data_IF_373690096182
#
_entry.id   IF_373690096182
#
_cell.length_a   1.000
_cell.length_b   1.000
_cell.length_c   1.000
_cell.angle_alpha   90.00
_cell.angle_beta   90.00
_cell.angle_gamma   90.00
#
_symmetry.space_group_name_H-M   'P 1'
#
loop_
_entity.id
_entity.type
_entity.pdbx_description
1 polymer ?
#
# COMPACT_ATOMS: atom_id res chain seq x y z
N UNK A 1 7.46 5.40 -4.57
CA UNK A 1 6.84 5.83 -5.62
C UNK A 1 6.91 7.94 -5.37
N UNK A 2 6.90 8.41 -6.54
CA UNK A 2 7.04 9.83 -7.02
C UNK A 2 5.71 9.96 -6.17
N UNK A 3 5.63 11.33 -5.70
CA UNK A 3 4.69 11.73 -5.52
C UNK A 3 3.68 13.01 -6.66
N UNK A 4 3.17 12.49 -7.26
CA UNK A 4 2.06 13.27 -8.55
C UNK A 4 1.05 13.88 -7.55
N UNK A 5 1.41 15.09 -7.66
CA UNK A 5 0.65 16.69 -7.44
C UNK A 5 -0.49 16.02 -8.12
N UNK A 6 -2.04 15.75 -7.60
CA UNK A 6 -3.15 15.43 -8.71
C UNK A 6 -3.73 16.55 -8.46
N UNK A 7 -3.61 17.35 -7.16
CA UNK A 7 -4.89 18.24 -6.99
C UNK A 7 -4.50 19.40 -5.57
N UNK A 8 -5.36 20.14 -5.38
CA UNK A 8 -5.33 21.08 -4.24
C UNK A 8 -6.69 20.78 -3.07
N UNK A 9 -6.82 21.14 -2.02
CA UNK A 9 -8.07 20.50 -1.02
C UNK A 9 -8.77 22.20 -0.83
N UNK A 10 -10.32 21.93 -1.55
CA UNK A 10 -10.57 22.83 -1.50
C UNK A 10 -11.63 23.18 0.08
N UNK A 11 -11.69 22.20 0.41
CA UNK A 11 -13.09 22.35 1.65
C UNK A 11 -12.70 20.92 2.56
N UNK A 12 -13.00 20.84 3.46
CA UNK A 12 -12.91 19.56 4.23
C UNK A 12 -14.07 19.93 5.30
N UNK A 13 -14.64 19.11 5.34
CA UNK A 13 -16.23 18.27 5.71
C UNK A 13 -15.96 17.25 7.04
N UNK A 14 -15.20 16.97 7.93
CA UNK A 14 -14.99 15.97 8.80
C UNK A 14 -13.89 14.82 7.94
N UNK A 15 -14.34 13.86 7.50
CA UNK A 15 -13.06 12.78 7.22
C UNK A 15 -13.45 12.73 5.56
N UNK A 16 -14.20 14.04 5.02
CA UNK A 16 -14.75 14.04 3.48
C UNK A 16 -13.75 15.10 2.99
N UNK A 17 -13.17 15.12 2.34
CA UNK A 17 -12.09 16.53 1.80
C UNK A 17 -12.61 16.39 0.10
N UNK A 18 -13.15 18.06 -0.16
CA UNK A 18 -13.19 18.02 -2.02
C UNK A 18 -11.91 18.72 -2.25
N UNK A 19 -11.78 18.10 -3.37
CA UNK A 19 -10.45 18.47 -4.52
C UNK A 19 -10.78 19.26 -5.60
N UNK A 20 -10.06 20.31 -5.30
CA UNK A 20 -9.77 20.90 -7.01
C UNK A 20 -8.61 21.29 -7.65
N UNK A 21 -9.07 21.38 -8.87
CA UNK A 21 -8.14 21.47 -9.77
C UNK A 21 -7.14 20.16 -9.84
N UNK A 22 -8.25 19.37 -10.11
CA UNK A 22 -8.01 17.65 -9.98
C UNK A 22 -7.49 17.37 -11.34
N UNK A 23 -6.27 16.77 -11.81
CA UNK A 23 -6.25 16.29 -12.42
C UNK A 23 -5.34 14.94 -12.70
N UNK A 24 -5.55 14.06 -13.57
CA UNK A 24 -4.82 12.74 -13.47
C UNK A 24 -5.32 11.63 -12.66
N UNK A 25 -6.25 12.22 -11.77
CA UNK A 25 -6.42 11.54 -10.59
C UNK A 25 -7.79 9.77 -11.02
N UNK A 26 -7.49 8.81 -10.47
CA UNK A 26 -8.29 7.83 -11.14
C UNK A 26 -9.29 7.53 -9.61
N UNK A 27 -10.40 6.96 -10.12
CA UNK A 27 -11.54 6.22 -9.10
C UNK A 27 -11.13 5.09 -8.48
N UNK A 28 -11.58 5.42 -6.95
CA UNK A 28 -10.44 4.59 -5.94
C UNK A 28 -9.03 4.84 -6.07
N UNK A 29 -8.23 5.70 -6.47
CA UNK A 29 -6.74 5.66 -6.31
C UNK A 29 -6.55 5.99 -4.81
N UNK A 30 -5.20 6.08 -4.04
CA UNK A 30 -5.14 6.00 -3.16
C UNK A 30 -4.41 7.38 -3.16
N UNK A 31 -4.49 8.22 -2.06
CA UNK A 31 -3.99 9.53 -2.36
C UNK A 31 -3.18 10.04 -0.99
N UNK A 32 -2.53 10.71 -0.59
CA UNK A 32 -2.26 11.51 0.45
C UNK A 32 -2.20 12.84 0.51
N UNK A 33 -2.67 13.32 1.70
CA UNK A 33 -3.32 14.84 1.62
C UNK A 33 -2.79 15.20 2.45
N UNK A 34 -2.42 16.64 2.19
CA UNK A 34 -1.38 17.80 2.66
C UNK A 34 0.23 17.05 3.21
N UNK A 35 1.46 17.81 3.42
CA UNK A 35 2.34 17.81 3.89
C UNK A 35 2.51 17.06 5.01
N UNK A 36 1.35 16.44 5.87
CA UNK A 36 1.00 15.62 6.64
C UNK A 36 0.88 14.33 6.17
N UNK A 37 0.98 13.83 5.31
CA UNK A 37 0.40 12.66 4.03
C UNK A 37 -0.46 11.84 5.10
N UNK A 38 -1.86 12.54 5.23
CA UNK A 38 -2.58 11.61 5.83
C UNK A 38 -3.29 11.01 4.88
N UNK A 39 -3.32 9.69 4.41
CA UNK A 39 -3.96 9.11 3.61
C UNK A 39 -5.51 8.91 3.40
N UNK A 40 -6.14 8.72 2.46
CA UNK A 40 -7.19 8.32 2.04
C UNK A 40 -7.69 8.05 0.90
N UNK A 41 -8.40 8.24 -0.14
CA UNK A 41 -9.20 7.59 -1.19
C UNK A 41 -9.86 8.47 -2.17
N UNK A 42 -9.89 7.99 -3.21
CA UNK A 42 -10.61 9.10 -4.04
C UNK A 42 -11.83 8.36 -4.49
N UNK A 43 -13.15 8.71 -3.88
CA UNK A 43 -14.44 8.00 -3.88
C UNK A 43 -15.49 8.96 -5.08
N UNK A 44 -15.35 10.21 -5.71
CA UNK A 44 -16.02 10.50 -6.62
C UNK A 44 -15.04 11.46 -7.65
N UNK A 45 -15.33 11.66 -8.79
CA UNK A 45 -14.45 12.16 -9.81
C UNK A 45 -15.55 13.07 -10.49
N UNK A 46 -15.60 14.30 -10.31
CA UNK A 46 -16.75 15.11 -11.19
C UNK A 46 -15.71 16.83 -11.67
N UNK A 47 -15.76 16.61 -13.25
CA UNK A 47 -14.52 17.75 -13.88
C UNK A 47 -13.13 17.86 -13.20
N UNK A 48 -13.50 19.24 -12.84
CA UNK A 48 -11.82 18.96 -12.37
C UNK A 48 -11.92 19.18 -10.87
N UNK A 49 -13.09 18.35 -10.40
CA UNK A 49 -12.73 18.52 -8.83
C UNK A 49 -12.94 16.86 -8.47
N UNK A 50 -13.04 16.51 -7.38
CA UNK A 50 -12.62 14.67 -6.87
C UNK A 50 -12.86 14.99 -5.08
N UNK A 51 -14.37 13.87 -4.71
CA UNK A 51 -14.26 13.65 -3.54
C UNK A 51 -13.76 12.91 -2.81
N UNK A 52 -12.50 13.10 -2.15
CA UNK A 52 -11.94 12.28 -0.73
C UNK A 52 -12.09 11.55 0.37
N UNK A 53 -12.27 10.33 0.70
CA UNK A 53 -12.29 10.13 1.94
C UNK A 53 -10.73 9.72 2.43
N UNK A 54 -10.77 9.85 3.77
CA UNK A 54 -9.60 10.21 4.26
C UNK A 54 -9.64 8.91 5.48
N UNK A 55 -9.10 8.17 5.80
CA UNK A 55 -9.05 7.52 6.54
C UNK A 55 -8.10 7.61 7.99
N UNK A 56 -7.43 8.57 8.63
CA UNK A 56 -7.26 9.35 9.72
C UNK A 56 -7.62 10.22 10.04
N UNK A 57 -7.58 11.64 10.89
CA UNK A 57 -8.16 12.48 11.84
C UNK A 57 -7.74 13.76 10.58
N UNK A 58 -8.53 14.63 10.17
CA UNK A 58 -8.03 15.97 9.55
C UNK A 58 -7.60 17.13 10.15
N UNK A 59 -7.55 17.06 11.46
CA UNK A 59 -7.37 18.06 12.40
C UNK A 59 -6.02 19.20 11.65
N UNK A 60 -5.70 20.01 11.51
CA UNK A 60 -4.62 20.61 10.94
C UNK A 60 -3.83 20.86 9.51
N UNK A 61 -5.08 20.13 8.75
CA UNK A 61 -5.14 20.29 7.41
C UNK A 61 -5.96 21.48 6.71
N UNK A 62 -5.41 21.88 5.88
CA UNK A 62 -5.92 23.71 5.51
C UNK A 62 -6.69 23.44 4.04
N UNK A 63 -7.40 24.53 3.37
CA UNK A 63 -8.01 24.38 1.84
C UNK A 63 -6.32 25.14 2.02
N UNK A 64 -5.90 25.12 -0.06
CA UNK A 64 -4.61 25.24 -0.93
C UNK A 64 -3.55 24.04 -0.34
N UNK A 65 -4.22 23.28 0.64
CA UNK A 65 -3.11 22.25 0.85
C UNK A 65 -2.62 21.13 -0.67
N UNK A 66 -1.20 20.64 -0.84
CA UNK A 66 -1.61 19.77 -2.06
C UNK A 66 -2.14 18.42 -1.66
N UNK A 67 -2.52 17.69 -3.10
CA UNK A 67 -3.04 16.35 -2.50
C UNK A 67 -1.93 15.58 -3.77
N UNK A 68 -1.44 14.45 -3.04
CA UNK A 68 -0.49 13.17 -3.68
C UNK A 68 -1.36 12.08 -4.09
N UNK A 69 -1.11 11.67 -5.89
CA UNK A 69 -1.76 10.29 -6.02
C UNK A 69 -1.17 9.42 -5.91
N UNK A 70 -1.29 8.31 -5.70
CA UNK A 70 -0.19 6.86 -6.08
C UNK A 70 -0.72 6.57 -7.00
N UNK A 71 -1.41 6.56 -8.04
CA UNK A 71 -2.01 6.21 -9.25
C UNK A 71 -2.11 4.70 -9.36
N UNK A 72 -2.53 3.97 -7.97
CA UNK A 72 -2.92 3.16 -7.82
C UNK A 72 -3.73 2.71 -6.72
N UNK A 73 -5.05 1.52 -6.76
CA UNK A 73 -6.07 1.65 -6.22
C UNK A 73 -5.34 1.54 -4.61
N UNK A 74 -6.25 1.40 -3.40
CA UNK A 74 -6.07 0.84 -1.86
C UNK A 74 -5.40 -0.38 -1.98
N UNK A 75 -4.39 -0.88 -1.65
CA UNK A 75 -3.72 -2.22 -2.18
C UNK A 75 -3.19 -2.86 -0.63
N UNK A 76 -2.99 -3.85 -0.45
CA UNK A 76 -2.40 -4.54 0.44
C UNK A 76 -1.10 -5.34 -0.09
N UNK A 77 0.11 -5.52 0.85
CA UNK A 77 1.11 -6.71 0.38
C UNK A 77 0.79 -7.59 0.71
N UNK A 78 1.00 -8.59 0.03
CA UNK A 78 1.33 -9.81 0.76
C UNK A 78 2.78 -10.69 -0.03
N UNK A 79 3.60 -11.33 1.19
CA UNK A 79 4.25 -12.05 0.91
C UNK A 79 4.66 -12.87 2.40
N UNK A 80 5.96 -13.25 2.52
CA UNK A 80 6.35 -13.99 4.11
C UNK A 80 6.94 -12.84 4.88
N UNK A 81 6.19 -12.75 5.92
CA UNK A 81 6.29 -11.98 7.50
C UNK A 81 4.88 -11.40 7.69
N UNK A 82 3.60 -11.81 7.22
CA UNK A 82 2.35 -11.50 7.53
C UNK A 82 1.89 -12.10 8.49
N UNK A 83 2.39 -13.03 8.46
CA UNK A 83 1.58 -14.45 10.03
C UNK A 83 2.87 -13.65 11.20
N UNK A 84 1.72 -13.45 12.15
CA UNK A 84 2.12 -13.37 13.70
C UNK A 84 2.28 -11.07 13.66
N UNK A 85 2.26 -11.08 12.87
CA UNK A 85 2.43 -9.53 13.03
C UNK A 85 0.95 -8.61 13.40
N UNK A 86 0.37 -7.54 13.98
CA UNK A 86 -0.83 -7.04 14.05
C UNK A 86 -1.34 -5.86 13.41
N UNK A 87 -2.08 -5.39 12.59
CA UNK A 87 -1.91 -4.56 11.57
C UNK A 87 -3.20 -3.61 11.82
N UNK A 88 -3.40 -2.46 11.50
CA UNK A 88 -4.10 -0.84 11.68
C UNK A 88 -5.07 -1.82 10.70
N UNK A 89 -6.07 -0.99 9.92
CA UNK A 89 -7.59 -1.41 8.97
C UNK A 89 -6.90 -0.92 7.67
N UNK A 90 -4.97 -0.19 7.11
CA UNK A 90 -4.37 0.19 6.11
C UNK A 90 -3.53 -0.54 5.98
N UNK A 91 -3.28 -1.76 7.14
CA UNK A 91 -2.27 -2.73 7.03
C UNK A 91 -0.69 -2.04 7.17
N UNK A 92 -1.14 -0.93 8.34
CA UNK A 92 0.31 -0.78 9.03
C UNK A 92 0.70 -1.58 10.19
N UNK A 93 2.07 -2.31 10.18
CA UNK A 93 2.36 -2.98 11.83
C UNK A 93 2.43 -2.41 13.16
N UNK A 94 1.12 -2.23 14.03
CA UNK A 94 0.95 -1.75 15.32
C UNK A 94 2.35 -1.85 16.04
N UNK A 95 3.09 -2.55 15.93
CA UNK A 95 4.49 -3.18 17.04
C UNK A 95 5.18 -1.83 16.96
N UNK A 96 5.93 -1.84 15.47
CA UNK A 96 6.35 -0.98 14.79
C UNK A 96 6.12 0.47 14.57
N UNK A 97 5.02 0.81 14.84
CA UNK A 97 4.28 2.25 15.28
C UNK A 97 4.90 2.27 16.22
N UNK A 98 3.99 1.51 17.26
CA UNK A 98 4.68 1.75 18.92
C UNK A 98 6.20 2.18 19.27
N UNK A 99 6.94 1.37 18.41
CA UNK A 99 8.09 1.05 18.85
C UNK A 99 8.72 2.89 18.12
N UNK A 100 8.17 3.59 17.50
CA UNK A 100 8.53 4.74 16.59
C UNK A 100 7.82 5.76 17.56
N UNK A 101 6.72 5.81 17.85
CA UNK A 101 5.93 6.67 18.37
C UNK A 101 5.11 6.88 19.79
N UNK A 102 5.69 5.60 20.38
CA UNK A 102 5.30 5.24 21.76
C UNK A 102 3.78 5.07 21.70
N UNK A 103 3.33 4.89 22.82
CA UNK A 103 1.61 4.66 22.95
C UNK A 103 0.49 4.89 21.93
N UNK A 104 0.90 5.79 21.51
CA UNK A 104 -0.10 6.90 20.80
C UNK A 104 0.37 6.80 19.09
N UNK A 105 -0.50 6.78 18.41
CA UNK A 105 -0.36 6.47 16.51
C UNK A 105 -0.57 7.93 16.31
N UNK A 106 0.44 8.31 16.04
CA UNK A 106 0.63 9.80 14.93
C UNK A 106 0.10 9.43 13.72
N UNK A 107 -0.37 10.91 12.84
CA UNK A 107 -0.99 10.67 11.60
C UNK A 107 0.03 10.89 10.73
N UNK A 108 0.12 9.95 9.48
CA UNK A 108 0.82 10.35 8.28
C UNK A 108 2.02 9.40 8.54
N UNK A 109 1.85 8.55 9.76
CA UNK A 109 3.11 7.55 9.39
C UNK A 109 3.03 6.83 8.30
N UNK A 110 4.02 6.54 7.53
CA UNK A 110 4.10 5.91 6.27
C UNK A 110 4.97 4.55 7.11
N UNK A 111 5.10 3.35 7.01
CA UNK A 111 5.97 2.06 7.08
C UNK A 111 5.31 1.15 6.26
N UNK A 112 6.37 -0.05 5.88
CA UNK A 112 6.31 -0.69 5.24
C UNK A 112 5.08 -1.87 5.42
N UNK A 113 4.12 -2.52 4.76
CA UNK A 113 3.45 -3.36 5.83
C UNK A 113 4.06 -5.02 6.43
N UNK A 114 5.57 -5.31 5.32
CA UNK A 114 6.05 -6.41 6.02
C UNK A 114 7.56 -5.93 6.13
N UNK A 115 8.25 -6.35 6.77
CA UNK A 115 9.31 -6.23 7.22
C UNK A 115 10.67 -6.54 5.76
N UNK A 116 11.34 -5.49 5.29
CA UNK A 116 12.13 -5.44 4.34
C UNK A 116 13.55 -6.33 4.47
N UNK A 117 14.03 -5.49 5.77
CA UNK A 117 15.38 -6.07 6.61
C UNK A 117 15.25 -7.84 7.01
N UNK A 118 14.37 -8.28 6.38
CA UNK A 118 13.94 -9.42 7.38
C UNK A 118 14.25 -10.51 6.14
N UNK A 119 15.11 -11.41 6.10
CA UNK A 119 15.52 -12.49 5.61
C UNK A 119 14.92 -14.08 5.33
N UNK A 120 14.72 -14.14 4.37
CA UNK A 120 13.80 -15.70 4.75
C UNK A 120 14.69 -16.46 3.63
N UNK A 121 14.91 -17.83 3.79
CA UNK A 121 15.52 -18.94 2.86
C UNK A 121 14.48 -19.30 1.94
N UNK A 122 14.11 -19.44 0.46
CA UNK A 122 13.52 -19.39 -0.06
C UNK A 122 13.98 -21.06 -0.90
N UNK A 123 12.97 -21.83 -0.76
CA UNK A 123 13.37 -23.16 -1.47
C UNK A 123 12.53 -23.06 -3.35
N UNK A 124 13.26 -22.98 -3.94
CA UNK A 124 12.52 -23.22 -5.76
C UNK A 124 12.38 -23.81 -5.67
N UNK A 125 10.86 -24.43 -6.35
CA UNK A 125 10.34 -25.85 -6.90
C UNK A 125 9.90 -26.21 -8.45
N UNK A 126 10.22 -25.03 -9.00
CA UNK A 126 10.20 -25.19 -10.62
C UNK A 126 12.22 -24.91 -10.96
N UNK A 127 11.97 -25.25 -12.31
CA UNK A 127 13.32 -25.06 -12.77
C UNK A 127 13.41 -23.86 -14.08
N UNK A 128 14.47 -23.56 -14.48
CA UNK A 128 15.04 -22.75 -15.63
C UNK A 128 14.20 -23.21 -16.83
N UNK A 129 13.95 -22.27 -17.45
CA UNK A 129 13.06 -22.71 -19.10
C UNK A 129 11.59 -23.39 -18.82
N UNK A 130 11.20 -23.31 -18.18
CA UNK A 130 9.56 -23.87 -17.14
C UNK A 130 8.73 -22.99 -17.04
N UNK A 131 7.77 -23.71 -18.05
CA UNK A 131 6.41 -22.72 -18.50
C UNK A 131 6.04 -22.42 -16.72
N UNK A 132 5.25 -20.86 -17.18
CA UNK A 132 4.37 -20.78 -15.43
C UNK A 132 3.42 -20.15 -15.80
N UNK A 133 2.33 -20.10 -15.27
CA UNK A 133 1.16 -19.51 -15.39
C UNK A 133 0.85 -18.83 -13.84
N UNK A 134 -0.36 -17.15 -14.25
CA UNK A 134 -0.65 -16.55 -12.92
C UNK A 134 -1.20 -17.59 -11.93
N UNK A 135 -0.51 -17.56 -10.07
CA UNK A 135 -1.28 -18.08 -9.33
C UNK A 135 -0.03 -19.78 -8.79
N UNK A 136 0.45 -20.02 -10.11
CA UNK A 136 1.17 -21.29 -9.82
C UNK A 136 2.55 -20.91 -8.83
N UNK A 137 2.95 -21.86 -7.88
CA UNK A 137 3.86 -21.63 -6.70
C UNK A 137 4.89 -21.98 -7.62
N UNK A 138 5.88 -21.22 -7.32
CA UNK A 138 7.55 -21.35 -7.90
C UNK A 138 8.46 -21.64 -6.50
N UNK A 139 7.61 -21.70 -5.50
CA UNK A 139 8.47 -22.04 -4.50
C UNK A 139 8.13 -21.68 -2.96
N UNK A 140 8.66 -22.44 -1.61
CA UNK A 140 8.22 -21.98 -0.60
C UNK A 140 9.04 -21.45 0.24
N UNK A 141 8.55 -20.66 1.37
CA UNK A 141 9.41 -19.89 2.44
C UNK A 141 8.70 -20.78 3.88
N UNK A 142 9.93 -21.37 4.35
CA UNK A 142 9.09 -21.32 6.13
C UNK A 142 8.91 -20.25 6.87
N UNK A 143 8.03 -19.62 6.65
CA UNK A 143 7.61 -18.18 7.55
C UNK A 143 7.42 -18.39 9.18
N UNK A 144 7.00 -19.79 10.11
CA UNK A 144 7.08 -19.97 11.21
C UNK A 144 7.51 -21.54 11.56
N UNK A 145 7.84 -21.83 12.49
CA UNK A 145 7.69 -23.31 12.95
C UNK A 145 7.00 -24.48 12.37
N UNK A 146 5.46 -24.12 12.22
CA UNK A 146 4.74 -24.78 11.52
C UNK A 146 4.35 -24.44 9.99
N UNK A 147 4.34 -23.31 9.86
CA UNK A 147 4.09 -22.54 8.57
C UNK A 147 4.75 -22.39 7.21
N UNK A 148 4.60 -22.84 5.99
CA UNK A 148 5.08 -22.73 5.05
C UNK A 148 4.59 -22.22 4.09
N UNK A 149 4.64 -20.97 3.51
CA UNK A 149 4.67 -19.87 2.99
C UNK A 149 4.47 -19.99 1.44
N UNK A 150 3.83 -20.20 0.37
CA UNK A 150 3.63 -20.37 -0.69
C UNK A 150 4.11 -19.13 -1.72
N UNK A 151 5.41 -18.95 -2.26
CA UNK A 151 5.69 -18.00 -3.26
C UNK A 151 5.14 -18.53 -4.37
N UNK A 152 4.15 -17.27 -5.17
CA UNK A 152 3.37 -17.42 -6.35
C UNK A 152 3.51 -16.62 -7.60
N UNK A 153 3.38 -17.48 -8.60
CA UNK A 153 3.16 -15.88 -9.65
C UNK A 153 1.89 -14.95 -9.60
N UNK A 154 2.37 -14.08 -10.27
CA UNK A 154 1.68 -12.65 -10.05
C UNK A 154 0.79 -12.82 -10.80
N UNK A 155 -0.79 -12.60 -10.41
CA UNK A 155 -1.81 -11.99 -11.56
C UNK A 155 -1.70 -11.12 -12.75
N UNK A 156 -1.72 -11.86 -14.30
CA UNK A 156 -1.30 -11.41 -15.30
C UNK A 156 -0.27 -12.04 -15.78
N UNK A 157 0.78 -12.61 -14.99
CA UNK A 157 1.98 -13.17 -14.98
C UNK A 157 1.82 -14.67 -16.07
N UNK A 158 2.72 -14.88 -17.35
CA UNK A 158 2.45 -16.34 -17.73
C UNK A 158 3.99 -16.41 -18.44
N UNK A 159 4.35 -17.05 -18.44
CA UNK A 159 5.82 -17.27 -19.80
C UNK A 159 6.78 -18.55 -19.32
N UNK A 160 7.89 -18.34 -20.00
CA UNK A 160 8.91 -18.95 -19.27
C UNK A 160 10.31 -18.63 -18.39
N UNK A 161 10.55 -19.08 -17.46
CA UNK A 161 11.53 -18.75 -16.46
C UNK A 161 12.46 -18.78 -17.09
N UNK A 162 13.42 -17.23 -17.14
CA UNK A 162 14.54 -17.17 -17.57
C UNK A 162 15.77 -17.37 -16.60
N UNK A 163 15.41 -17.57 -15.51
CA UNK A 163 16.65 -17.82 -13.47
C UNK A 163 15.66 -17.68 -12.60
N UNK A 164 15.84 -18.80 -11.86
CA UNK A 164 15.66 -18.76 -10.39
C UNK A 164 16.88 -19.01 -9.43
N UNK A 165 16.49 -18.27 -8.22
CA UNK A 165 17.85 -17.83 -7.30
C UNK A 165 17.17 -18.85 -6.11
N UNK A 166 18.25 -19.82 -5.34
CA UNK A 166 17.78 -20.61 -4.38
C UNK A 166 19.28 -20.08 -3.14
#
# INVERSE_FOLDING_TARGET
MADRVIGKIKKINGPVIEAMGVKDARMFELVRVSDENVVGEVVKLEGDTAIIQVYEDTTGIAPEDPIYGSGIPLSVELGPGLIGNIYDGIQRPLERIREMTGIYIKRGIMLDSIDKEKKWHFIPIVTEGEEIYEGMVVGTVKETERIEHRVLVPLGINGKIKSIVS
#
